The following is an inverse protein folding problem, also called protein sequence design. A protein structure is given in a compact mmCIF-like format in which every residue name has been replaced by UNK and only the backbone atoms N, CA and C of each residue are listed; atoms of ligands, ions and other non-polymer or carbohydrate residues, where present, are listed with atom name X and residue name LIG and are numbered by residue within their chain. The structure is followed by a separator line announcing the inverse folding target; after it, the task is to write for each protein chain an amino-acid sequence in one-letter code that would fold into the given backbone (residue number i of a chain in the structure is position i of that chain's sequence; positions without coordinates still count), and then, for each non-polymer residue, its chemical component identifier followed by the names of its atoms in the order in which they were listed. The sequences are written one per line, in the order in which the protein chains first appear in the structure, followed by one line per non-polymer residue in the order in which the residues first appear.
data_IF_493494596316
#
_entry.id   IF_493494596316
#
_cell.length_a   1.000
_cell.length_b   1.000
_cell.length_c   1.000
_cell.angle_alpha   90.00
_cell.angle_beta   90.00
_cell.angle_gamma   90.00
#
_symmetry.space_group_name_H-M   'P 1'
#
loop_
_entity.id
_entity.type
_entity.pdbx_description
1 polymer ?
#
# COMPACT_ATOMS: atom_id res chain seq x y z
N UNK A 1 13.69 10.50 -5.27
CA UNK A 1 13.88 10.67 -3.50
C UNK A 1 12.72 10.49 -2.49
N UNK A 2 11.78 9.56 -3.33
CA UNK A 2 10.54 9.43 -2.07
C UNK A 2 10.52 7.48 -1.69
N UNK A 3 11.21 6.67 -2.38
CA UNK A 3 11.29 5.53 -1.98
C UNK A 3 11.96 5.33 -0.30
N UNK A 4 12.99 6.38 0.39
CA UNK A 4 13.38 5.88 1.49
C UNK A 4 12.23 6.72 2.89
N UNK A 5 10.93 7.27 2.00
CA UNK A 5 9.96 8.06 3.20
C UNK A 5 8.68 6.79 3.32
N UNK A 6 8.67 5.79 3.58
CA UNK A 6 7.63 4.73 3.55
C UNK A 6 6.52 4.91 5.05
N UNK A 7 7.58 5.02 5.67
CA UNK A 7 6.68 4.91 7.17
C UNK A 7 6.60 6.59 7.57
N UNK A 8 5.69 6.58 8.43
CA UNK A 8 5.34 7.77 8.87
C UNK A 8 6.44 8.20 10.29
N UNK A 9 7.35 9.25 10.30
CA UNK A 9 8.44 9.48 11.31
C UNK A 9 7.59 9.73 12.86
N UNK A 10 6.16 9.95 12.94
CA UNK A 10 5.97 10.04 14.07
C UNK A 10 5.20 8.94 14.69
N UNK A 11 5.29 7.43 13.67
CA UNK A 11 4.27 6.50 14.46
C UNK A 11 4.97 5.32 14.23
N UNK A 12 6.07 5.50 13.02
CA UNK A 12 6.46 4.28 12.11
C UNK A 12 5.51 3.17 11.51
N UNK A 13 4.36 3.67 11.21
CA UNK A 13 3.33 3.72 10.51
C UNK A 13 3.52 3.65 9.34
N UNK A 14 3.38 2.64 8.40
CA UNK A 14 3.54 3.15 7.07
C UNK A 14 2.48 4.66 6.25
N UNK A 15 3.16 5.25 5.78
CA UNK A 15 2.15 6.57 5.14
C UNK A 15 1.70 5.77 3.15
N UNK A 16 2.73 4.81 3.16
CA UNK A 16 2.27 4.28 1.24
C UNK A 16 1.18 3.08 1.81
N UNK A 17 -0.10 3.74 1.47
CA UNK A 17 -1.26 2.41 1.31
C UNK A 17 -1.42 2.68 0.01
N UNK A 18 -1.74 1.39 -0.80
CA UNK A 18 -2.56 1.64 -2.20
C UNK A 18 -3.38 2.01 -2.56
N UNK A 19 -3.34 2.47 -3.82
CA UNK A 19 -4.87 3.66 -3.86
C UNK A 19 -5.98 2.75 -4.63
N UNK A 20 -7.49 2.92 -4.74
CA UNK A 20 -8.47 2.32 -4.56
C UNK A 20 -8.82 0.86 -5.87
N UNK A 21 -7.97 1.54 -7.26
CA UNK A 21 -7.55 0.39 -8.46
C UNK A 21 -6.21 -0.66 -7.76
N UNK A 22 -5.43 0.16 -7.44
CA UNK A 22 -4.18 -1.12 -7.10
C UNK A 22 -5.21 -2.47 -5.44
N UNK A 23 -5.94 -1.63 -4.72
CA UNK A 23 -6.69 -2.40 -3.94
C UNK A 23 -7.65 -3.22 -4.94
N UNK A 24 -8.29 -2.95 -5.56
CA UNK A 24 -9.50 -3.68 -6.68
C UNK A 24 -8.74 -4.70 -7.79
N UNK A 25 -7.47 -4.60 -7.67
CA UNK A 25 -6.61 -4.61 -8.58
C UNK A 25 -6.14 -6.48 -7.70
N UNK A 26 -5.87 -6.21 -6.76
CA UNK A 26 -4.83 -6.75 -5.95
C UNK A 26 -6.16 -7.95 -5.63
N UNK A 27 -7.45 -7.46 -4.69
CA UNK A 27 -8.44 -7.89 -4.31
C UNK A 27 -8.83 -9.28 -5.78
N UNK A 28 -9.06 -8.81 -6.43
CA UNK A 28 -9.22 -9.74 -8.03
C UNK A 28 -8.35 -11.28 -8.65
N UNK A 29 -6.47 -10.72 -8.14
CA UNK A 29 -5.49 -11.50 -7.67
C UNK A 29 -5.69 -12.58 -6.89
N UNK A 30 -5.84 -11.85 -5.76
CA UNK A 30 -5.97 -12.76 -4.12
C UNK A 30 -7.47 -13.62 -4.39
N UNK A 31 -8.73 -13.23 -5.09
CA UNK A 31 -9.30 -14.24 -5.18
C UNK A 31 -8.87 -15.77 -5.66
N UNK A 32 -8.60 -17.08 -5.35
CA UNK A 32 -8.45 -18.06 -5.10
C UNK A 32 -9.97 -18.53 -5.70
N UNK A 33 -10.09 -19.00 -7.01
CA UNK A 33 -11.10 -19.71 -7.33
C UNK A 33 -11.38 -21.29 -6.84
#
# INVERSE_FOLDING_TARGET
MSTNNVLSPANGKPIIVPSQDMVLGIYYLSIQR
#
